data_IF_646911159570
#
_entry.id   IF_646911159570
#
_cell.length_a   1.000
_cell.length_b   1.000
_cell.length_c   1.000
_cell.angle_alpha   90.00
_cell.angle_beta   90.00
_cell.angle_gamma   90.00
#
_symmetry.space_group_name_H-M   'P 1'
#
loop_
_entity.id
_entity.type
_entity.pdbx_description
1 polymer ?
#
# COMPACT_ATOMS: atom_id res chain seq x y z
N UNK A 1 -16.30 -40.65 4.55
CA UNK A 1 -17.27 -41.01 4.14
C UNK A 1 -17.99 -40.11 3.16
N UNK A 2 -19.15 -40.55 2.23
CA UNK A 2 -19.55 -39.62 1.52
C UNK A 2 -20.67 -38.39 1.94
N UNK A 3 -21.17 -37.98 0.79
CA UNK A 3 -21.96 -36.77 1.30
C UNK A 3 -23.27 -37.40 1.48
N UNK A 4 -23.67 -38.35 0.38
CA UNK A 4 -25.23 -39.32 0.68
C UNK A 4 -25.08 -40.19 1.34
N UNK A 5 -23.67 -40.69 2.27
CA UNK A 5 -24.11 -41.59 3.50
C UNK A 5 -24.63 -40.54 4.26
N UNK A 6 -23.75 -39.34 4.90
CA UNK A 6 -23.94 -38.26 5.80
C UNK A 6 -25.23 -37.92 5.65
N UNK A 7 -26.39 -37.97 4.58
CA UNK A 7 -27.64 -37.44 4.40
C UNK A 7 -28.60 -38.55 5.04
N UNK A 8 -27.95 -39.75 4.21
CA UNK A 8 -28.68 -40.81 5.06
C UNK A 8 -28.54 -40.99 6.92
N UNK A 9 -27.59 -41.37 7.33
CA UNK A 9 -27.40 -41.19 8.56
C UNK A 9 -28.35 -40.12 9.09
N UNK A 10 -28.01 -38.81 9.30
CA UNK A 10 -29.18 -37.78 9.45
C UNK A 10 -30.49 -37.73 9.47
N UNK A 11 -30.83 -38.75 8.55
CA UNK A 11 -32.29 -39.00 8.11
C UNK A 11 -32.75 -40.78 9.22
N UNK A 12 -31.56 -41.18 9.22
CA UNK A 12 -31.97 -42.70 10.31
C UNK A 12 -31.77 -42.17 11.55
N UNK A 13 -30.91 -41.19 12.05
CA UNK A 13 -30.72 -40.71 13.69
C UNK A 13 -32.22 -39.94 14.03
N UNK A 14 -32.49 -39.06 12.36
CA UNK A 14 -34.11 -38.63 12.85
C UNK A 14 -35.12 -39.54 13.21
N UNK A 15 -35.24 -40.50 12.39
CA UNK A 15 -36.48 -41.49 12.75
C UNK A 15 -36.09 -42.23 14.25
N UNK A 16 -34.89 -42.79 14.58
CA UNK A 16 -34.39 -43.30 15.85
C UNK A 16 -34.87 -42.36 17.18
N UNK A 17 -34.56 -40.72 16.83
CA UNK A 17 -35.13 -39.98 17.49
C UNK A 17 -36.75 -39.88 17.90
N UNK A 18 -37.42 -39.99 17.44
CA UNK A 18 -38.88 -39.90 17.39
C UNK A 18 -39.16 -41.13 17.96
N UNK A 19 -38.57 -42.53 18.16
CA UNK A 19 -38.91 -44.40 18.57
C UNK A 19 -37.92 -43.93 20.08
N UNK A 20 -37.10 -43.26 20.36
CA UNK A 20 -36.32 -43.32 21.70
C UNK A 20 -37.44 -42.81 22.78
N UNK A 21 -37.26 -43.23 23.98
CA UNK A 21 -38.27 -42.83 25.12
C UNK A 21 -37.31 -42.10 25.76
N UNK A 22 -35.93 -42.80 26.18
CA UNK A 22 -34.91 -42.27 27.39
C UNK A 22 -34.46 -40.90 27.14
N UNK A 23 -34.47 -40.49 27.63
CA UNK A 23 -33.58 -38.98 27.77
C UNK A 23 -31.81 -39.06 27.69
N UNK A 24 -31.60 -40.09 28.30
CA UNK A 24 -30.03 -40.68 27.70
C UNK A 24 -29.73 -40.56 26.33
N UNK A 25 -30.71 -41.80 25.92
CA UNK A 25 -30.36 -41.84 24.26
C UNK A 25 -30.81 -41.25 23.70
N UNK A 26 -32.28 -40.49 23.59
CA UNK A 26 -32.56 -38.58 22.63
C UNK A 26 -30.95 -37.80 22.97
N UNK A 27 -30.25 -37.88 23.89
CA UNK A 27 -29.06 -36.99 23.85
C UNK A 27 -27.78 -37.26 23.07
N UNK A 28 -27.64 -39.00 23.33
CA UNK A 28 -26.48 -39.37 22.43
C UNK A 28 -26.90 -39.10 21.12
N UNK A 29 -28.32 -39.90 20.62
CA UNK A 29 -28.65 -39.54 19.22
C UNK A 29 -28.65 -38.21 18.98
N UNK A 30 -29.01 -37.28 19.37
CA UNK A 30 -28.98 -35.53 18.72
C UNK A 30 -27.94 -35.34 18.66
N UNK A 31 -26.75 -35.45 19.91
CA UNK A 31 -25.30 -35.15 19.67
C UNK A 31 -24.63 -35.35 18.23
N UNK A 32 -24.75 -37.08 17.99
CA UNK A 32 -24.36 -37.60 16.51
C UNK A 32 -24.85 -37.33 15.26
N UNK A 33 -26.37 -36.45 15.33
CA UNK A 33 -27.21 -35.87 14.24
C UNK A 33 -26.38 -35.10 14.10
N UNK A 34 -26.00 -34.19 14.90
CA UNK A 34 -25.85 -32.52 15.17
C UNK A 34 -24.33 -32.72 14.38
N UNK A 35 -23.54 -33.48 15.19
CA UNK A 35 -22.02 -34.34 14.59
C UNK A 35 -22.09 -34.40 12.79
N UNK A 36 -22.97 -35.52 12.10
CA UNK A 36 -23.12 -35.54 10.57
C UNK A 36 -23.72 -34.56 9.95
N UNK A 37 -24.78 -33.33 10.70
CA UNK A 37 -24.73 -32.23 9.87
C UNK A 37 -23.32 -31.47 9.71
N UNK A 38 -23.04 -30.60 10.99
CA UNK A 38 -21.68 -30.50 10.99
C UNK A 38 -20.48 -31.19 9.80
N UNK A 39 -20.76 -32.72 9.50
CA UNK A 39 -20.01 -32.98 8.71
C UNK A 39 -20.12 -32.64 7.04
N UNK A 40 -21.61 -32.37 6.84
CA UNK A 40 -22.33 -32.15 5.67
C UNK A 40 -21.64 -30.90 5.08
N UNK A 41 -22.22 -29.82 6.29
CA UNK A 41 -22.01 -28.63 5.67
C UNK A 41 -20.19 -28.21 5.64
N UNK A 42 -19.77 -28.75 6.50
CA UNK A 42 -18.35 -28.85 6.16
C UNK A 42 -17.74 -29.59 4.55
N UNK A 43 -18.21 -30.56 4.32
CA UNK A 43 -18.21 -31.07 3.02
C UNK A 43 -18.71 -30.00 1.57
N UNK A 44 -19.43 -29.74 2.21
CA UNK A 44 -20.60 -29.09 1.03
C UNK A 44 -20.23 -27.68 0.68
N UNK A 45 -19.29 -26.65 2.04
CA UNK A 45 -18.62 -25.50 1.70
C UNK A 45 -17.20 -26.11 1.34
N UNK A 46 -16.13 -26.94 1.09
CA UNK A 46 -15.21 -27.31 1.07
C UNK A 46 -15.49 -27.86 -0.65
N UNK A 47 -16.48 -28.70 -1.13
CA UNK A 47 -16.91 -28.47 -2.50
C UNK A 47 -17.10 -27.20 -3.20
N UNK A 48 -18.07 -26.52 -2.59
CA UNK A 48 -18.32 -25.18 -3.36
C UNK A 48 -17.05 -24.35 -3.42
N UNK A 49 -15.70 -24.57 -2.10
CA UNK A 49 -14.60 -23.84 -2.07
C UNK A 49 -13.86 -24.04 -3.80
N UNK A 50 -13.54 -25.73 -3.36
CA UNK A 50 -13.06 -25.85 -4.79
C UNK A 50 -14.03 -25.99 -6.32
N UNK A 51 -14.67 -25.63 -5.80
CA UNK A 51 -15.80 -25.49 -7.39
C UNK A 51 -15.63 -24.08 -7.82
N UNK A 52 -14.94 -22.87 -7.32
CA UNK A 52 -15.02 -21.64 -6.81
C UNK A 52 -13.56 -21.54 -7.45
N UNK A 53 -12.62 -22.57 -6.76
CA UNK A 53 -11.15 -22.87 -7.70
C UNK A 53 -11.20 -23.26 -8.72
N UNK A 54 -11.59 -24.12 -9.14
CA UNK A 54 -11.80 -24.91 -10.61
C UNK A 54 -12.27 -23.77 -11.71
N UNK A 55 -13.69 -23.23 -11.50
CA UNK A 55 -13.96 -21.82 -12.47
C UNK A 55 -13.04 -21.22 -11.84
N UNK A 56 -12.64 -20.60 -11.25
CA UNK A 56 -11.37 -19.83 -11.10
C UNK A 56 -9.92 -19.56 -11.98
N UNK A 57 -10.17 -21.31 -12.79
CA UNK A 57 -8.74 -21.78 -13.19
C UNK A 57 -7.36 -21.73 -12.50
N UNK A 58 -7.07 -21.67 -11.40
CA UNK A 58 -6.19 -21.21 -10.91
C UNK A 58 -5.59 -23.36 -10.25
N UNK A 59 -4.67 -23.23 -11.36
CA UNK A 59 -3.86 -24.44 -10.66
C UNK A 59 -2.21 -24.30 -10.59
N UNK A 60 -2.47 -22.67 -10.50
CA UNK A 60 -1.22 -21.91 -10.18
C UNK A 60 -0.73 -22.26 -8.85
N UNK A 61 0.30 -22.95 -8.49
CA UNK A 61 1.72 -22.27 -7.47
C UNK A 61 1.70 -21.23 -7.16
N UNK A 62 1.23 -21.23 -5.76
CA UNK A 62 1.61 -19.99 -4.76
C UNK A 62 3.13 -19.06 -5.14
N UNK A 63 2.34 -18.13 -6.51
CA UNK A 63 3.40 -17.33 -6.86
C UNK A 63 3.56 -16.28 -5.97
N UNK A 64 5.02 -15.47 -5.37
CA UNK A 64 5.25 -14.51 -4.85
C UNK A 64 4.91 -13.31 -5.47
N UNK A 65 4.04 -12.55 -5.40
CA UNK A 65 3.69 -11.28 -5.85
C UNK A 65 4.92 -10.28 -5.13
N UNK A 66 5.64 -9.65 -6.08
CA UNK A 66 6.55 -8.64 -5.75
C UNK A 66 6.09 -7.28 -6.39
N UNK A 67 5.80 -6.59 -5.03
CA UNK A 67 5.33 -4.80 -5.57
C UNK A 67 6.74 -4.18 -6.39
N UNK A 68 5.65 -3.54 -7.27
CA UNK A 68 6.65 -2.85 -7.70
C UNK A 68 6.66 -1.38 -7.20
N UNK A 69 8.10 -0.43 -7.08
CA UNK A 69 7.84 1.04 -6.61
C UNK A 69 8.22 1.70 -7.73
N UNK A 70 9.35 1.34 -8.57
CA UNK A 70 9.69 2.35 -9.17
C UNK A 70 9.28 2.13 -10.26
N UNK A 71 9.23 3.47 -11.04
CA UNK A 71 8.23 3.69 -12.58
C UNK A 71 8.66 5.17 -13.00
N UNK A 72 8.84 4.93 -13.83
CA UNK A 72 8.98 6.60 -14.97
C UNK A 72 7.33 7.28 -15.66
N UNK A 73 7.14 8.62 -15.25
CA UNK A 73 6.00 8.75 -15.97
C UNK A 73 6.18 9.99 -16.40
N UNK A 74 5.69 10.31 -17.82
CA UNK A 74 5.19 11.52 -18.17
C UNK A 74 4.19 11.99 -18.63
N UNK A 75 4.02 13.16 -19.11
CA UNK A 75 2.37 13.65 -19.59
C UNK A 75 2.42 14.10 -21.38
N UNK A 76 1.11 14.58 -21.67
CA UNK A 76 1.02 15.23 -22.77
C UNK A 76 0.01 15.89 -22.56
N UNK A 77 -0.85 16.85 -23.70
CA UNK A 77 -1.97 17.31 -23.55
C UNK A 77 -3.11 16.17 -23.40
N UNK A 78 -3.15 15.27 -23.93
CA UNK A 78 -4.10 14.49 -23.96
C UNK A 78 -3.79 13.05 -22.91
N UNK A 79 -2.88 12.58 -22.38
CA UNK A 79 -2.45 11.30 -21.79
C UNK A 79 -1.42 11.43 -20.78
N UNK A 80 -1.50 10.71 -19.96
CA UNK A 80 -0.32 10.70 -18.65
C UNK A 80 0.23 9.20 -18.87
N UNK A 81 1.40 9.29 -19.07
CA UNK A 81 2.18 7.80 -19.57
C UNK A 81 3.06 7.66 -18.47
N UNK A 82 2.72 6.24 -17.53
CA UNK A 82 3.82 5.27 -17.31
C UNK A 82 4.45 4.23 -17.53
N UNK A 83 6.15 4.57 -17.46
CA UNK A 83 6.82 3.18 -17.63
C UNK A 83 7.40 2.70 -17.04
N UNK A 84 7.27 1.33 -16.59
CA UNK A 84 7.32 0.04 -16.14
C UNK A 84 8.60 -0.63 -16.66
N UNK A 85 9.54 -0.73 -16.24
CA UNK A 85 10.85 -1.54 -16.72
C UNK A 85 10.30 -3.02 -16.05
N UNK A 86 10.65 -4.17 -16.94
CA UNK A 86 9.99 -5.14 -16.73
C UNK A 86 11.21 -6.01 -17.49
N UNK A 87 12.08 -6.64 -16.97
CA UNK A 87 12.99 -7.85 -18.36
C UNK A 87 11.96 -8.43 -18.84
N UNK A 88 12.01 -8.82 -20.00
CA UNK A 88 11.11 -10.13 -20.76
C UNK A 88 9.78 -10.02 -20.85
N UNK A 89 9.21 -9.16 -20.38
CA UNK A 89 7.83 -9.21 -20.66
C UNK A 89 6.70 -9.15 -21.63
N UNK A 90 7.92 -8.92 -22.67
CA UNK A 90 7.24 -8.83 -23.70
C UNK A 90 6.80 -10.34 -24.24
N UNK A 91 7.70 -11.24 -23.78
CA UNK A 91 7.27 -12.87 -23.74
C UNK A 91 6.35 -13.61 -23.39
N UNK A 92 5.22 -12.45 -22.09
CA UNK A 92 4.02 -12.93 -21.46
C UNK A 92 3.06 -13.07 -22.35
N UNK A 93 1.90 -13.62 -22.10
CA UNK A 93 1.01 -13.59 -23.08
C UNK A 93 -0.06 -12.32 -22.88
N UNK A 94 -0.89 -12.01 -23.33
CA UNK A 94 -1.50 -10.85 -23.51
C UNK A 94 -2.07 -10.56 -21.90
N UNK A 95 -2.96 -11.82 -22.15
CA UNK A 95 -3.84 -11.94 -20.78
C UNK A 95 -3.11 -11.78 -19.40
N UNK A 96 -1.68 -12.18 -19.30
CA UNK A 96 -1.02 -12.53 -18.35
C UNK A 96 -0.51 -10.66 -17.61
N UNK A 97 -0.71 -9.95 -18.35
CA UNK A 97 -0.59 -8.08 -18.25
C UNK A 97 -1.61 -7.40 -18.75
N UNK A 98 -1.99 -7.41 -16.81
CA UNK A 98 -3.31 -6.78 -16.85
C UNK A 98 -3.70 -5.59 -16.08
N UNK A 99 -4.47 -4.65 -16.80
CA UNK A 99 -4.23 -2.73 -15.96
C UNK A 99 -5.69 -2.78 -15.90
N UNK A 100 -6.28 -2.99 -14.57
CA UNK A 100 -7.37 -2.20 -13.33
C UNK A 100 -7.07 -0.81 -13.79
N UNK A 101 -7.97 0.14 -14.41
CA UNK A 101 -8.39 1.71 -14.11
C UNK A 101 -9.17 1.81 -13.13
N UNK A 102 -9.21 2.87 -12.73
CA UNK A 102 -10.35 3.32 -11.98
C UNK A 102 -10.42 5.20 -12.20
N UNK A 103 -11.57 5.56 -11.86
CA UNK A 103 -11.56 6.93 -12.56
C UNK A 103 -9.89 7.99 -11.89
N UNK A 104 -9.32 7.25 -10.48
CA UNK A 104 -8.65 8.12 -10.04
C UNK A 104 -7.19 6.99 -9.44
N UNK A 105 -7.77 5.83 -10.10
CA UNK A 105 -5.92 4.79 -9.06
C UNK A 105 -5.82 3.92 -11.04
N UNK A 106 -4.70 3.13 -11.13
CA UNK A 106 -4.81 1.81 -11.53
C UNK A 106 -3.90 0.94 -10.87
N UNK A 107 -4.13 -0.23 -11.44
CA UNK A 107 -3.57 -1.57 -10.77
C UNK A 107 -3.34 -2.24 -11.79
N UNK A 108 -1.74 -2.66 -11.73
CA UNK A 108 -1.44 -3.24 -12.88
C UNK A 108 -0.72 -4.45 -12.11
N UNK A 109 -0.77 -5.88 -13.19
CA UNK A 109 -0.39 -7.27 -12.58
C UNK A 109 -0.10 -7.75 -14.12
N UNK A 110 1.38 -8.40 -13.41
CA UNK A 110 2.10 -9.22 -14.48
C UNK A 110 2.16 -10.41 -14.13
N UNK A 111 1.44 -11.88 -14.62
CA UNK A 111 1.66 -13.52 -14.44
C UNK A 111 2.69 -13.82 -14.65
N UNK A 112 2.98 -14.49 -14.15
CA UNK A 112 4.38 -15.53 -14.27
C UNK A 112 5.48 -15.22 -15.12
N UNK A 113 5.79 -13.90 -14.69
CA UNK A 113 7.15 -13.30 -15.09
C UNK A 113 8.68 -13.94 -14.56
N UNK A 114 9.02 -14.92 -15.39
CA UNK A 114 10.25 -15.80 -14.59
C UNK A 114 10.01 -16.30 -13.40
N UNK A 115 8.50 -17.12 -13.30
CA UNK A 115 8.15 -17.78 -12.19
C UNK A 115 7.76 -16.61 -11.17
N UNK A 116 7.50 -15.42 -11.60
CA UNK A 116 7.21 -14.66 -10.47
C UNK A 116 6.00 -13.67 -10.71
N UNK A 117 4.89 -13.25 -9.66
CA UNK A 117 4.05 -12.39 -10.36
C UNK A 117 4.67 -10.96 -9.88
N UNK A 118 4.17 -9.96 -10.47
CA UNK A 118 4.31 -8.26 -10.62
C UNK A 118 3.52 -7.36 -10.45
N UNK A 119 3.47 -6.89 -9.27
CA UNK A 119 2.00 -5.70 -9.07
C UNK A 119 2.76 -3.98 -8.94
N UNK A 120 2.15 -3.46 -9.78
CA UNK A 120 2.06 -1.97 -9.30
C UNK A 120 0.75 -1.20 -9.37
N UNK A 121 0.66 -0.45 -8.03
CA UNK A 121 -0.63 -0.03 -7.21
C UNK A 121 -0.57 1.95 -7.36
N UNK A 122 -1.15 2.39 -8.10
CA UNK A 122 -0.89 4.25 -8.29
C UNK A 122 -2.41 4.50 -7.58
N UNK A 123 -2.58 4.78 -6.42
CA UNK A 123 -3.54 5.11 -5.71
C UNK A 123 -3.55 7.03 -6.15
N UNK A 124 -5.01 7.70 -5.37
CA UNK A 124 -5.17 9.00 -5.20
C UNK A 124 -4.55 9.49 -6.55
N UNK A 125 -5.13 9.49 -7.96
CA UNK A 125 -3.94 9.95 -9.20
C UNK A 125 -4.53 11.68 -8.92
N UNK A 126 -3.24 12.30 -9.53
CA UNK A 126 -3.62 14.19 -9.29
C UNK A 126 -5.14 14.55 -9.76
N UNK A 127 -5.26 14.02 -10.95
CA UNK A 127 -6.77 14.86 -11.55
C UNK A 127 -7.53 13.08 -12.07
N UNK A 128 -8.74 13.10 -12.32
CA UNK A 128 -9.15 12.18 -12.93
C UNK A 128 -8.83 11.40 -14.07
N UNK A 129 -8.92 10.34 -14.91
CA UNK A 129 -8.86 9.39 -16.02
C UNK A 129 -10.40 8.87 -16.81
N UNK A 130 -10.19 8.85 -18.05
CA UNK A 130 -11.35 8.14 -18.87
C UNK A 130 -10.88 7.26 -19.12
N UNK A 131 -11.31 5.97 -18.05
CA UNK A 131 -11.31 4.86 -17.99
C UNK A 131 -11.11 3.77 -19.11
N UNK A 132 -12.52 4.17 -19.95
CA UNK A 132 -12.32 3.39 -21.21
C UNK A 132 -11.39 3.58 -22.39
N UNK A 133 -10.96 5.01 -22.60
CA UNK A 133 -9.98 5.47 -23.75
C UNK A 133 -8.61 5.42 -22.90
N UNK A 134 -8.39 4.73 -21.85
CA UNK A 134 -6.80 4.23 -21.00
C UNK A 134 -6.76 2.86 -21.43
N UNK A 135 -5.14 2.93 -22.08
CA UNK A 135 -5.06 1.55 -22.68
C UNK A 135 -3.45 1.18 -21.98
N UNK A 136 -2.81 -0.28 -22.13
CA UNK A 136 -1.48 -0.31 -22.04
C UNK A 136 -0.85 -0.98 -22.99
N UNK A 137 0.10 -0.94 -23.40
CA UNK A 137 1.13 -1.39 -23.88
C UNK A 137 2.44 -2.04 -23.68
N UNK A 138 2.39 -3.45 -24.47
CA UNK A 138 3.91 -4.09 -24.15
C UNK A 138 4.90 -3.70 -25.11
N UNK A 139 5.98 -3.72 -24.27
CA UNK A 139 7.24 -3.33 -25.18
C UNK A 139 8.25 -3.91 -24.86
N UNK A 140 9.77 -4.15 -25.46
CA UNK A 140 10.48 -4.60 -24.96
C UNK A 140 10.88 -4.56 -23.67
N UNK A 141 11.20 -5.05 -22.67
CA UNK A 141 11.10 -5.14 -21.34
C UNK A 141 10.48 -3.89 -20.49
N UNK A 142 9.40 -3.55 -21.31
CA UNK A 142 8.59 -2.43 -20.55
C UNK A 142 7.38 -2.59 -20.57
N UNK A 143 6.63 -2.40 -19.61
CA UNK A 143 4.93 -2.00 -19.46
C UNK A 143 4.42 -0.52 -19.77
N UNK A 144 4.31 -0.18 -21.01
CA UNK A 144 3.79 1.44 -20.77
C UNK A 144 2.43 1.77 -20.72
N UNK A 145 2.24 2.38 -19.82
CA UNK A 145 0.47 2.70 -19.65
C UNK A 145 -0.09 3.95 -19.76
N UNK A 146 -0.85 4.07 -20.57
CA UNK A 146 -1.63 5.30 -21.35
C UNK A 146 -2.63 5.43 -20.35
N UNK A 147 -2.91 6.59 -19.54
CA UNK A 147 -4.22 6.99 -18.94
C UNK A 147 -4.42 8.36 -19.77
N UNK A 148 -5.93 8.44 -20.43
CA UNK A 148 -6.11 9.08 -21.00
C UNK A 148 -6.73 10.18 -19.83
N UNK A 149 -7.04 11.57 -20.05
CA UNK A 149 -6.99 12.92 -19.16
C UNK A 149 -8.04 12.83 -19.46
N UNK A 150 -8.97 13.08 -18.21
CA UNK A 150 -10.26 13.41 -18.00
C UNK A 150 -11.13 14.73 -18.93
N UNK A 151 -10.08 15.29 -18.46
CA UNK A 151 -9.62 17.31 -19.51
C UNK A 151 -8.67 17.26 -20.18
N UNK A 152 -8.56 17.27 -21.33
CA UNK A 152 -7.73 17.62 -22.66
C UNK A 152 -6.53 18.64 -21.80
N UNK A 153 -5.88 19.15 -22.05
CA UNK A 153 -4.65 20.25 -21.90
C UNK A 153 -4.70 20.38 -20.43
N UNK A 154 -5.37 19.80 -18.87
CA UNK A 154 -5.01 19.39 -17.73
C UNK A 154 -2.88 19.30 -17.72
N UNK A 155 -2.66 20.27 -16.52
CA UNK A 155 -1.52 19.91 -16.49
C UNK A 155 -1.66 19.26 -15.16
N UNK A 156 -0.30 18.46 -15.19
CA UNK A 156 -0.21 17.47 -13.75
C UNK A 156 1.07 17.51 -13.51
N UNK A 157 1.48 18.81 -12.34
CA UNK A 157 2.58 18.62 -11.98
C UNK A 157 3.08 18.02 -11.10
N UNK A 158 2.15 16.79 -10.80
CA UNK A 158 3.01 15.47 -9.75
C UNK A 158 1.86 14.74 -10.37
N UNK A 159 2.25 12.96 -9.77
CA UNK A 159 1.14 12.11 -10.53
C UNK A 159 0.34 11.87 -9.44
N UNK A 160 0.23 12.31 -8.52
CA UNK A 160 -0.89 11.79 -7.15
C UNK A 160 -0.88 12.85 -6.46
N UNK A 161 -2.11 13.27 -5.92
CA UNK A 161 -2.51 13.80 -5.00
C UNK A 161 -2.19 14.04 -3.68
N UNK A 162 -1.74 13.18 -3.07
CA UNK A 162 -0.68 13.46 -1.87
C UNK A 162 0.47 13.91 -2.18
N UNK A 163 1.35 13.32 -3.50
CA UNK A 163 2.73 14.20 -3.45
C UNK A 163 2.37 15.86 -3.74
N UNK A 164 1.21 15.91 -4.42
CA UNK A 164 1.25 17.43 -4.57
C UNK A 164 0.82 18.39 -2.97
N UNK A 165 -0.06 17.78 -2.42
CA UNK A 165 0.05 18.05 -0.84
C UNK A 165 1.18 18.08 0.20
N UNK A 166 2.42 16.83 -0.31
CA UNK A 166 3.66 17.29 0.29
C UNK A 166 4.43 17.93 -0.46
N UNK A 167 4.33 18.11 -1.33
CA UNK A 167 5.15 19.20 -1.75
C UNK A 167 4.63 20.94 -1.36
N UNK A 168 3.54 21.22 -1.50
CA UNK A 168 2.67 22.81 -1.40
C UNK A 168 2.90 22.63 0.36
N UNK A 169 3.26 21.67 1.39
CA UNK A 169 3.25 21.58 2.75
C UNK A 169 4.98 22.10 2.76
N UNK A 170 5.71 21.36 1.63
CA UNK A 170 7.35 21.72 2.27
C UNK A 170 7.67 22.91 1.46
N UNK A 171 6.12 23.16 0.62
CA UNK A 171 6.87 24.75 -0.17
C UNK A 171 6.41 25.99 0.66
N UNK A 172 5.00 25.71 1.75
CA UNK A 172 4.61 26.67 2.46
C UNK A 172 5.59 26.69 3.94
N UNK A 173 6.24 25.78 4.09
CA UNK A 173 7.44 25.71 5.36
C UNK A 173 8.84 26.23 4.64
N UNK A 174 9.05 26.31 3.79
CA UNK A 174 10.16 27.10 3.20
C UNK A 174 9.96 28.12 3.28
N UNK A 175 8.59 28.86 2.59
CA UNK A 175 8.21 30.33 2.82
C UNK A 175 8.17 31.02 3.97
N UNK A 176 7.22 30.42 4.71
CA UNK A 176 6.88 31.05 6.11
C UNK A 176 8.20 31.52 6.73
N UNK A 177 9.73 30.76 6.17
CA UNK A 177 10.76 30.99 6.36
C UNK A 177 11.96 32.17 6.34
N UNK A 178 11.54 33.22 4.79
CA UNK A 178 11.96 33.62 4.03
C UNK A 178 12.31 35.26 5.44
N UNK A 179 11.38 35.40 6.25
CA UNK A 179 10.91 36.90 6.82
C UNK A 179 11.93 36.99 8.20
N UNK A 180 12.69 36.09 8.09
CA UNK A 180 13.75 35.91 9.54
C UNK A 180 15.26 35.24 8.83
N UNK A 181 16.01 35.85 8.60
CA UNK A 181 17.44 35.41 8.03
C UNK A 181 18.02 33.77 9.46
N UNK A 182 17.26 34.21 10.99
CA UNK A 182 17.56 33.38 12.26
C UNK A 182 16.84 32.57 11.79
N UNK A 183 15.40 32.52 11.84
CA UNK A 183 14.36 31.58 11.63
C UNK A 183 14.68 30.35 9.83
N UNK A 184 14.87 31.15 8.82
CA UNK A 184 15.42 30.48 7.92
C UNK A 184 16.89 29.17 8.02
N UNK A 185 17.62 29.54 9.07
CA UNK A 185 19.30 29.10 9.72
C UNK A 185 18.49 27.50 10.58
N UNK A 186 17.83 27.75 11.20
CA UNK A 186 16.96 27.14 11.88
C UNK A 186 16.19 25.70 11.43
N UNK A 187 15.49 26.19 10.60
CA UNK A 187 14.51 25.28 9.88
C UNK A 187 15.89 24.32 8.77
N UNK A 188 16.30 25.34 8.37
CA UNK A 188 17.53 24.07 7.51
C UNK A 188 18.17 23.62 8.21
N UNK A 189 18.76 23.35 9.84
CA UNK A 189 19.42 22.57 11.09
C UNK A 189 18.38 21.57 10.84
N UNK A 190 17.27 21.77 11.35
CA UNK A 190 15.68 20.82 11.52
C UNK A 190 15.74 19.95 10.60
N UNK A 191 16.13 20.38 9.36
CA UNK A 191 15.52 19.43 8.25
C UNK A 191 16.70 18.57 8.18
N UNK A 192 18.01 19.23 8.14
CA UNK A 192 19.13 18.29 8.22
C UNK A 192 19.20 17.40 9.70
N UNK A 193 18.31 17.37 10.67
CA UNK A 193 18.29 16.72 11.85
C UNK A 193 17.73 15.50 11.70
N UNK A 194 16.30 15.93 10.86
CA UNK A 194 15.47 14.74 10.79
C UNK A 194 15.60 14.11 9.07
N UNK A 195 16.19 14.78 8.48
CA UNK A 195 16.68 13.34 7.48
C UNK A 195 17.66 13.11 7.07
N UNK A 196 18.70 12.85 8.46
CA UNK A 196 20.40 12.94 8.17
C UNK A 196 20.30 11.74 9.06
N UNK A 197 21.51 10.90 8.60
CA UNK A 197 21.62 9.68 9.42
C UNK A 197 21.71 10.42 10.90
N UNK A 198 22.31 8.96 11.93
CA UNK A 198 22.49 8.81 13.45
C UNK A 198 23.58 9.55 13.51
N UNK A 199 24.62 9.90 12.21
CA UNK A 199 25.68 10.72 13.17
C UNK A 199 25.90 12.25 12.99
N UNK A 200 25.28 12.58 11.94
CA UNK A 200 24.69 13.97 11.51
C UNK A 200 23.88 14.70 12.31
N UNK A 201 22.64 14.03 12.65
CA UNK A 201 22.09 14.12 14.18
C UNK A 201 22.73 14.66 15.14
N UNK A 202 23.57 13.45 15.77
CA UNK A 202 24.47 13.94 17.30
C UNK A 202 25.13 15.45 16.32
N UNK A 203 25.63 15.80 15.05
CA UNK A 203 26.51 16.69 14.69
C UNK A 203 26.32 17.66 15.17
N UNK A 204 24.72 18.38 14.65
CA UNK A 204 23.78 19.15 14.74
C UNK A 204 23.50 19.37 16.00
N UNK A 205 23.09 18.45 17.19
CA UNK A 205 22.80 18.34 18.45
C UNK A 205 23.89 19.04 19.12
N UNK A 206 24.94 18.51 19.11
CA UNK A 206 26.33 19.26 19.53
C UNK A 206 26.69 20.70 19.22
N UNK A 207 26.26 21.00 18.03
CA UNK A 207 26.71 22.69 17.19
C UNK A 207 25.70 23.15 18.07
N UNK A 208 24.35 23.07 18.49
CA UNK A 208 23.50 23.76 19.00
C UNK A 208 23.60 23.75 20.45
N UNK A 209 23.97 22.54 20.97
CA UNK A 209 23.90 22.48 22.35
C UNK A 209 25.44 23.61 22.49
N UNK A 210 26.45 23.33 21.79
CA UNK A 210 27.93 24.38 22.12
C UNK A 210 26.89 26.05 22.02
N UNK A 211 26.66 26.14 21.18
CA UNK A 211 26.48 27.50 20.77
C UNK A 211 25.53 28.30 21.50
N UNK A 212 24.42 27.68 22.58
CA UNK A 212 23.60 27.91 23.35
C UNK A 212 24.50 28.03 24.75
N UNK A 213 25.58 26.55 25.04
CA UNK A 213 26.02 27.29 26.26
C UNK A 213 27.58 28.55 25.95
N UNK A 214 28.04 28.88 24.80
CA UNK A 214 28.95 30.10 24.19
C UNK A 214 27.51 31.31 24.74
N UNK A 215 26.48 31.39 23.89
CA UNK A 215 25.56 32.48 23.91
C UNK A 215 25.29 32.36 25.69
N UNK A 216 25.28 31.92 26.77
CA UNK A 216 24.95 31.90 28.03
C UNK A 216 26.13 32.20 28.82
N UNK A 217 27.30 31.72 28.35
CA UNK A 217 28.29 32.38 29.25
C UNK A 217 28.92 33.58 28.91
N UNK A 218 28.57 34.20 27.52
CA UNK A 218 29.17 35.65 27.45
C UNK A 218 28.01 36.40 28.19
N UNK A 219 26.60 35.99 28.33
CA UNK A 219 25.81 36.89 29.13
C UNK A 219 26.17 37.47 30.93
N UNK A 220 27.38 36.02 31.61
CA UNK A 220 27.45 36.03 33.33
C UNK A 220 28.89 36.67 33.57
N UNK A 221 29.48 37.28 32.17
CA UNK A 221 30.83 37.95 32.04
C UNK A 221 31.24 39.21 32.26
N UNK A 222 29.59 39.90 31.59
CA UNK A 222 29.64 41.14 31.22
C UNK A 222 28.83 42.49 32.42
N UNK A 223 28.99 41.68 33.51
CA UNK A 223 28.71 42.57 34.52
C UNK A 223 29.15 42.40 35.65
N UNK A 224 30.49 43.16 36.13
CA UNK A 224 31.11 43.11 37.65
C UNK A 224 32.65 43.77 37.29
N UNK A 225 32.90 45.20 36.86
CA UNK A 225 34.26 45.40 36.96
C UNK A 225 34.29 47.16 36.19
N UNK A 226 33.45 48.32 37.06
CA UNK A 226 33.75 49.41 36.83
C UNK A 226 33.51 50.02 38.30
N UNK A 227 34.65 49.48 39.21
CA UNK A 227 34.51 50.76 40.58
C UNK A 227 36.30 50.63 40.68
N UNK A 228 36.99 51.93 40.29
CA UNK A 228 37.83 52.39 41.34
C UNK A 228 38.05 53.32 40.14
N UNK A 229 38.03 54.72 40.59
CA UNK A 229 38.80 55.89 40.43
C UNK A 229 38.14 57.40 39.74
N UNK A 230 37.22 58.43 40.59
CA UNK A 230 37.95 59.35 40.82
C UNK A 230 37.02 60.20 42.00
N UNK A 231 38.30 60.95 42.66
CA UNK A 231 37.16 61.68 43.74
C UNK A 231 37.80 60.80 45.40
#
# INVERSE_FOLDING_TARGET
>A
MSLEQLKSDVAEFAAFLEQAKSARVKGVLTTAKAEAERQIVNLEMKARIAAERQAAGSSEAKRYLHELTDYGWDQSPKFVKLFITLNGVQGCKEEDVTVNYTTNSLQLHVRDLQGKDFGLSVNNLLHGIDVEKSYRKIKTDMVAIYLKKAKEGENWDVLTAIQKRLKQKQDTEMSKDSDNPESALVNIMKKMYNDGDTKTKQMIAKAWTESQDKAKLGKETGGGLDSLGDL
#
